data_IF_671189097603
#
_entry.id   IF_671189097603
#
_cell.length_a   1.000
_cell.length_b   1.000
_cell.length_c   1.000
_cell.angle_alpha   90.00
_cell.angle_beta   90.00
_cell.angle_gamma   90.00
#
_symmetry.space_group_name_H-M   'P 1'
#
loop_
_entity.id
_entity.type
_entity.pdbx_description
1 polymer ?
#
# COMPACT_ATOMS: atom_id res chain seq x y z
N UNK A 1 30.08 0.98 15.62
CA UNK A 1 28.59 1.04 16.46
C UNK A 1 28.14 2.05 16.38
N UNK A 2 27.01 1.79 15.72
CA UNK A 2 25.69 3.35 16.21
C UNK A 2 25.20 3.40 16.22
N UNK A 3 24.74 4.35 18.07
CA UNK A 3 23.80 3.70 18.64
C UNK A 3 22.43 4.60 17.80
N UNK A 4 21.74 3.27 18.06
CA UNK A 4 20.00 3.71 17.53
C UNK A 4 19.49 4.72 17.89
N UNK A 5 19.20 5.83 17.69
CA UNK A 5 18.61 7.52 17.55
C UNK A 5 17.13 6.86 18.66
N UNK A 6 16.99 7.27 19.91
CA UNK A 6 15.92 7.49 20.80
C UNK A 6 14.86 7.85 20.59
N UNK A 7 15.22 9.24 19.71
CA UNK A 7 14.02 9.96 19.11
C UNK A 7 13.45 9.65 17.29
N UNK A 8 12.48 9.97 17.26
CA UNK A 8 11.80 9.74 16.11
C UNK A 8 12.21 11.42 15.24
N UNK A 9 12.28 11.14 13.70
CA UNK A 9 12.50 12.48 13.27
C UNK A 9 11.48 14.04 13.98
N UNK A 10 10.54 13.39 14.34
CA UNK A 10 9.75 14.48 14.95
C UNK A 10 10.02 14.66 16.49
N UNK A 11 11.45 14.34 16.76
CA UNK A 11 11.40 14.64 18.68
C UNK A 11 11.19 13.96 19.60
N UNK A 12 10.00 12.48 19.24
CA UNK A 12 9.34 11.62 19.99
C UNK A 12 10.26 10.71 20.57
N UNK A 13 9.99 10.51 21.62
CA UNK A 13 10.47 9.29 21.99
C UNK A 13 10.31 8.01 21.27
N UNK A 14 10.83 7.20 20.88
CA UNK A 14 10.79 5.99 19.64
C UNK A 14 10.28 4.86 20.82
N UNK A 15 8.96 4.07 20.42
CA UNK A 15 8.63 2.79 21.43
C UNK A 15 9.61 2.07 21.48
N UNK A 16 9.69 1.07 22.42
CA UNK A 16 10.51 -0.03 22.71
C UNK A 16 10.77 -0.65 21.37
N UNK A 17 9.73 -1.47 21.12
CA UNK A 17 9.10 -2.34 20.05
C UNK A 17 9.95 -1.71 18.65
N UNK A 18 9.86 -0.57 18.34
CA UNK A 18 10.83 0.30 17.00
C UNK A 18 12.88 0.31 17.22
N UNK A 19 12.94 -0.63 17.92
CA UNK A 19 14.30 -0.31 18.26
C UNK A 19 14.78 -1.58 17.76
N UNK A 20 15.68 -1.39 17.24
CA UNK A 20 16.77 -2.90 16.55
C UNK A 20 17.11 -3.27 17.95
N UNK A 21 17.00 -4.54 17.46
CA UNK A 21 17.19 -5.95 18.71
C UNK A 21 16.42 -5.88 19.55
N UNK A 22 15.15 -5.33 19.51
CA UNK A 22 13.82 -5.63 20.23
C UNK A 22 13.48 -7.47 20.66
N UNK A 23 13.03 -7.13 19.00
CA UNK A 23 12.70 -8.60 18.74
C UNK A 23 13.75 -10.00 18.56
N UNK A 24 15.15 -9.32 19.18
CA UNK A 24 15.98 -10.36 18.57
C UNK A 24 15.73 -11.70 19.43
N UNK A 25 15.63 -12.98 19.24
CA UNK A 25 15.43 -14.13 19.82
C UNK A 25 13.84 -14.53 20.32
N UNK A 26 13.00 -13.44 20.38
CA UNK A 26 11.47 -13.57 20.67
C UNK A 26 11.07 -13.80 19.41
N UNK A 27 10.17 -15.02 19.37
CA UNK A 27 9.05 -15.00 18.01
C UNK A 27 7.98 -14.07 18.65
N UNK A 28 7.26 -13.89 17.28
CA UNK A 28 5.97 -12.89 17.78
C UNK A 28 5.28 -13.93 18.39
N UNK A 29 4.17 -13.24 19.32
CA UNK A 29 3.35 -13.33 19.76
C UNK A 29 2.21 -14.37 19.43
N UNK A 30 2.09 -14.11 18.13
CA UNK A 30 0.78 -14.94 17.40
C UNK A 30 1.63 -16.00 16.35
N UNK A 31 2.94 -16.55 16.78
CA UNK A 31 4.14 -17.66 16.13
C UNK A 31 2.44 -18.71 16.27
N UNK A 32 2.48 -19.60 15.26
CA UNK A 32 1.85 -20.72 15.34
C UNK A 32 -0.04 -20.65 15.71
N UNK A 33 -0.02 -19.32 15.34
CA UNK A 33 -1.39 -19.11 15.84
C UNK A 33 -2.09 -18.76 13.96
N UNK A 34 -3.42 -19.61 13.70
CA UNK A 34 -3.88 -19.20 12.51
C UNK A 34 -5.52 -18.80 12.71
N UNK A 35 -5.29 -17.42 12.15
CA UNK A 35 -6.58 -17.16 11.69
C UNK A 35 -7.52 -17.03 11.00
N UNK A 36 -9.05 -17.05 11.06
CA UNK A 36 -9.66 -17.25 10.02
C UNK A 36 -9.14 -16.19 8.93
N UNK A 37 -9.30 -16.37 7.86
CA UNK A 37 -9.61 -15.00 6.66
C UNK A 37 -10.44 -14.39 7.05
N UNK A 38 -10.56 -13.31 6.99
CA UNK A 38 -11.60 -12.08 6.78
C UNK A 38 -11.13 -11.10 5.99
N UNK A 39 -11.51 -11.41 4.50
CA UNK A 39 -11.09 -9.93 4.52
C UNK A 39 -12.20 -8.91 3.74
N UNK A 40 -12.05 -7.99 3.57
CA UNK A 40 -12.70 -6.90 3.19
C UNK A 40 -13.73 -6.77 2.74
N UNK A 41 -15.15 -6.89 2.56
CA UNK A 41 -16.13 -6.58 1.57
C UNK A 41 -15.76 -5.58 0.80
N UNK A 42 -16.74 -5.73 -0.65
CA UNK A 42 -17.15 -4.13 -1.31
C UNK A 42 -17.12 -3.17 -0.83
N UNK A 43 -18.06 -3.41 -0.38
CA UNK A 43 -18.67 -2.39 0.99
C UNK A 43 -18.07 -1.66 1.55
N UNK A 44 -17.54 -2.48 2.75
CA UNK A 44 -16.42 -1.55 3.48
C UNK A 44 -15.60 -1.15 2.77
N UNK A 45 -14.75 -1.29 1.81
CA UNK A 45 -13.77 -0.52 0.49
C UNK A 45 -14.38 0.65 0.40
N UNK A 46 -15.64 0.67 -0.11
CA UNK A 46 -16.30 1.68 -0.54
C UNK A 46 -16.43 2.82 0.58
N UNK A 47 -16.84 1.94 1.63
CA UNK A 47 -16.70 2.97 2.93
C UNK A 47 -15.71 3.97 3.04
N UNK A 48 -14.65 3.38 2.82
CA UNK A 48 -13.40 3.41 3.47
C UNK A 48 -12.82 4.80 2.19
N UNK A 49 -12.94 4.72 0.95
CA UNK A 49 -12.79 5.56 0.23
C UNK A 49 -13.99 6.75 0.08
N UNK A 50 -15.23 6.59 0.93
CA UNK A 50 -16.03 7.63 0.56
C UNK A 50 -15.22 8.78 2.26
N UNK A 51 -14.92 8.18 2.98
CA UNK A 51 -13.75 8.82 4.37
C UNK A 51 -12.81 9.94 3.64
N UNK A 52 -12.63 9.48 2.56
CA UNK A 52 -11.06 10.09 1.95
C UNK A 52 -11.70 11.75 1.74
N UNK A 53 -11.09 12.07 1.85
CA UNK A 53 -11.15 13.72 0.96
C UNK A 53 -11.21 14.17 -0.11
N UNK A 54 -12.43 15.22 -0.41
CA UNK A 54 -12.45 15.57 -1.90
C UNK A 54 -10.79 16.77 -2.64
N UNK A 55 -10.03 16.36 -2.10
CA UNK A 55 -8.56 16.95 -2.38
C UNK A 55 -7.42 15.96 -3.02
N UNK A 56 -5.84 16.30 -3.13
CA UNK A 56 -5.32 16.01 -3.56
C UNK A 56 -5.01 14.77 -3.21
N UNK A 57 -5.18 14.65 -1.62
CA UNK A 57 -4.52 14.14 -0.93
C UNK A 57 -5.72 12.67 -0.95
N UNK A 58 -7.03 12.89 -0.84
CA UNK A 58 -7.93 11.98 -0.68
C UNK A 58 -8.16 11.26 -1.94
N UNK A 59 -7.89 11.79 -2.92
CA UNK A 59 -7.79 11.06 -4.53
C UNK A 59 -6.50 10.30 -4.42
N UNK A 60 -5.33 11.02 -3.95
CA UNK A 60 -4.10 9.55 -3.82
C UNK A 60 -4.69 8.13 -3.22
N UNK A 61 -5.65 8.70 -2.26
CA UNK A 61 -6.02 7.36 -0.94
C UNK A 61 -6.41 6.39 -1.52
N UNK A 62 -7.47 7.13 -2.41
CA UNK A 62 -9.13 5.96 -2.94
C UNK A 62 -7.98 5.45 -4.41
N UNK A 63 -6.71 5.94 -5.17
CA UNK A 63 -6.36 5.49 -6.16
C UNK A 63 -5.31 4.22 -5.29
N UNK A 64 -4.61 4.58 -4.02
CA UNK A 64 -4.50 3.28 -3.42
C UNK A 64 -5.23 2.21 -2.99
N UNK A 65 -6.19 3.03 -2.68
CA UNK A 65 -6.74 1.82 -1.99
C UNK A 65 -7.38 0.84 -3.11
N UNK A 66 -7.71 1.02 -4.02
CA UNK A 66 -8.04 0.52 -5.44
C UNK A 66 -6.57 -0.68 -5.86
N UNK A 67 -6.12 0.52 -5.99
CA UNK A 67 -4.46 -0.81 -6.32
C UNK A 67 -4.22 -1.82 -4.95
N UNK A 68 -4.31 -1.56 -4.33
CA UNK A 68 -4.12 -2.32 -3.39
C UNK A 68 -5.38 -3.27 -3.23
N UNK A 69 -6.17 -3.58 -3.09
CA UNK A 69 -7.55 -4.17 -3.36
C UNK A 69 -7.78 -4.86 -4.61
N UNK A 70 -8.10 -4.33 -5.65
CA UNK A 70 -8.28 -5.00 -6.94
C UNK A 70 -6.71 -5.20 -8.02
N UNK A 71 -5.72 -4.76 -7.34
CA UNK A 71 -4.39 -5.33 -8.26
C UNK A 71 -3.37 -6.41 -7.15
N UNK A 72 -3.56 -6.67 -6.18
CA UNK A 72 -3.41 -7.45 -5.08
C UNK A 72 -1.92 -7.02 -4.67
N UNK A 73 -1.47 -5.70 -4.88
CA UNK A 73 -0.16 -5.42 -4.64
C UNK A 73 0.15 -5.19 -3.03
N UNK A 74 1.50 -5.29 -2.97
CA UNK A 74 2.22 -5.23 -1.59
C UNK A 74 2.13 -3.33 -1.38
N UNK A 75 1.97 -2.88 -0.15
CA UNK A 75 2.05 -1.41 -0.25
C UNK A 75 3.11 -0.99 -0.98
N UNK A 76 4.64 -1.66 -0.80
CA UNK A 76 5.78 -0.75 -1.40
C UNK A 76 5.32 -0.94 -2.75
N UNK A 77 5.12 -1.93 -3.26
CA UNK A 77 4.64 -1.95 -4.67
C UNK A 77 4.16 -0.92 -5.19
N UNK A 78 2.41 -0.54 -4.61
CA UNK A 78 1.77 0.34 -5.03
C UNK A 78 2.43 1.73 -4.97
N UNK A 79 2.92 1.75 -3.67
CA UNK A 79 3.73 3.54 -3.57
C UNK A 79 4.86 3.35 -4.60
N UNK A 80 5.35 2.11 -5.04
CA UNK A 80 6.59 2.51 -6.09
C UNK A 80 5.98 2.71 -7.72
N UNK A 81 4.51 2.60 -7.63
CA UNK A 81 3.96 2.78 -9.26
C UNK A 81 4.09 4.39 -10.01
N UNK A 82 4.49 4.31 -10.59
CA UNK A 82 4.23 5.85 -11.68
C UNK A 82 3.41 5.44 -12.47
N UNK A 83 2.78 6.79 -13.13
CA UNK A 83 2.26 7.37 -14.18
C UNK A 83 2.20 5.75 -15.48
N UNK A 84 3.54 6.00 -16.01
CA UNK A 84 4.07 5.15 -17.03
C UNK A 84 3.44 3.42 -16.69
N UNK A 85 3.74 3.14 -15.77
CA UNK A 85 3.43 1.53 -15.24
C UNK A 85 1.78 1.48 -15.13
N UNK A 86 1.35 2.51 -15.51
CA UNK A 86 -0.50 2.12 -15.88
C UNK A 86 -0.84 2.08 -17.32
N UNK A 87 -1.13 1.06 -17.28
CA UNK A 87 -2.64 1.07 -18.56
C UNK A 87 -3.78 1.30 -18.67
N UNK A 88 -4.80 2.30 -18.52
CA UNK A 88 -5.63 2.66 -18.73
C UNK A 88 -7.07 1.65 -19.48
N UNK A 89 -6.16 1.63 -20.77
CA UNK A 89 -6.93 1.20 -21.94
C UNK A 89 -7.07 -0.09 -21.57
N UNK A 90 -6.28 -0.86 -21.18
CA UNK A 90 -6.21 -2.41 -20.98
C UNK A 90 -6.19 -2.59 -19.55
N UNK A 91 -6.70 -1.52 -18.53
CA UNK A 91 -6.83 -1.75 -17.26
C UNK A 91 -5.17 -2.55 -16.66
N UNK A 92 -4.19 -2.47 -17.09
CA UNK A 92 -3.43 -3.51 -16.31
C UNK A 92 -2.63 -2.17 -15.68
N UNK A 93 -1.49 -3.34 -15.21
CA UNK A 93 -0.25 -2.18 -14.38
C UNK A 93 0.97 -2.96 -14.11
N UNK A 94 2.19 -2.44 -14.35
CA UNK A 94 3.35 -3.36 -14.37
C UNK A 94 4.08 -3.12 -12.87
N UNK A 95 4.29 -4.12 -12.30
CA UNK A 95 4.94 -3.79 -11.04
C UNK A 95 6.64 -4.29 -11.51
N UNK A 96 7.72 -3.09 -11.13
CA UNK A 96 8.56 -3.31 -11.77
C UNK A 96 9.78 -4.21 -10.78
N UNK A 97 9.55 -3.59 -9.55
CA UNK A 97 10.31 -3.94 -8.70
C UNK A 97 9.49 -5.16 -7.30
N UNK A 98 8.68 -6.38 -7.83
CA UNK A 98 8.03 -7.27 -7.23
C UNK A 98 8.85 -8.16 -6.19
N UNK A 99 8.27 -8.87 -5.43
CA UNK A 99 9.19 -9.78 -3.92
C UNK A 99 10.13 -10.83 -5.12
N UNK A 100 11.53 -10.51 -4.58
CA UNK A 100 12.70 -11.18 -5.24
C UNK A 100 12.95 -10.35 -6.27
N UNK A 101 12.76 -9.12 -6.70
CA UNK A 101 13.31 -8.14 -7.75
C UNK A 101 12.37 -8.18 -9.10
N UNK A 102 11.53 -9.64 -9.19
CA UNK A 102 11.09 -9.63 -10.36
C UNK A 102 9.92 -8.81 -10.50
N UNK A 103 10.03 -8.98 -11.94
CA UNK A 103 8.77 -7.84 -12.78
C UNK A 103 7.16 -9.05 -12.71
N UNK A 104 6.36 -8.24 -12.87
CA UNK A 104 5.25 -8.72 -12.89
C UNK A 104 4.14 -7.65 -13.61
N UNK A 105 3.30 -8.14 -14.81
CA UNK A 105 2.41 -7.80 -15.32
C UNK A 105 1.29 -8.10 -14.73
N UNK A 106 0.62 -7.04 -13.87
CA UNK A 106 -0.69 -7.66 -13.62
C UNK A 106 -2.02 -6.91 -14.46
N UNK A 107 -2.67 -8.38 -15.05
CA UNK A 107 -3.74 -7.73 -15.91
C UNK A 107 -5.08 -7.67 -14.81
N UNK A 108 -6.05 -6.82 -14.56
CA UNK A 108 -6.90 -7.17 -14.05
C UNK A 108 -8.02 -5.85 -14.39
N UNK A 109 -9.60 -5.77 -14.61
CA UNK A 109 -10.07 -4.75 -14.65
C UNK A 109 -9.57 -4.06 -13.27
N UNK A 110 -9.00 -3.10 -13.12
CA UNK A 110 -8.86 -2.16 -12.28
C UNK A 110 -10.29 -1.09 -12.08
N UNK A 111 -11.06 -1.52 -12.59
CA UNK A 111 -12.27 -0.55 -12.63
C UNK A 111 -12.09 1.09 -12.77
N UNK A 112 -10.60 1.80 -13.51
CA UNK A 112 -10.38 2.48 -13.92
C UNK A 112 -11.13 2.86 -15.13
N UNK A 113 -12.22 3.25 -14.60
CA UNK A 113 -13.25 3.89 -15.68
C UNK A 113 -12.54 5.49 -15.84
N UNK A 114 -12.95 6.22 -17.22
CA UNK A 114 -12.59 7.10 -17.64
C UNK A 114 -12.64 8.82 -16.29
N UNK A 115 -13.19 8.28 -15.46
CA UNK A 115 -13.42 9.25 -14.50
C UNK A 115 -12.14 9.31 -13.38
N UNK A 116 -11.57 8.01 -13.38
CA UNK A 116 -10.39 8.46 -12.58
C UNK A 116 -8.90 8.70 -13.06
N UNK A 117 -8.70 8.97 -14.67
CA UNK A 117 -8.32 9.55 -15.02
C UNK A 117 -7.58 10.98 -14.95
N UNK A 118 -8.49 11.63 -14.79
CA UNK A 118 -8.40 13.20 -14.28
C UNK A 118 -7.51 13.29 -13.20
N UNK A 119 -7.59 12.42 -12.61
CA UNK A 119 -7.00 12.41 -10.79
C UNK A 119 -5.41 12.45 -10.61
N UNK A 120 -4.55 11.69 -11.81
CA UNK A 120 -3.46 11.69 -11.74
C UNK A 120 -2.48 12.78 -12.91
N UNK A 121 -3.23 13.70 -13.25
CA UNK A 121 -2.86 14.81 -14.41
C UNK A 121 -2.84 16.13 -14.10
N UNK A 122 -2.66 16.65 -12.41
CA UNK A 122 -2.24 17.71 -11.64
C UNK A 122 -0.86 17.89 -10.98
N UNK A 123 -0.06 17.56 -11.30
CA UNK A 123 1.11 17.73 -10.47
C UNK A 123 2.04 18.20 -11.54
#
# INVERSE_FOLDING_TARGET
MTVPAVLDAAGRRRSPATMPGYHAGHPPRNKGRLYPADPPTGQEIVAVMREASDDSHGYRLRALVIVLWRGGLRVAEALSLGERDLDATRGSLLVRNGKGGRRRDRHGRLGLGASHAKACRST
#
